data_IF_008963781341
#
_entry.id   IF_008963781341
#
_cell.length_a   1.000
_cell.length_b   1.000
_cell.length_c   1.000
_cell.angle_alpha   90.00
_cell.angle_beta   90.00
_cell.angle_gamma   90.00
#
_symmetry.space_group_name_H-M   'P 1'
#
loop_
_entity.id
_entity.type
_entity.pdbx_description
1 polymer ?
#
# COMPACT_ATOMS: atom_id res chain seq x y z
N UNK A 1 -25.79 -66.06 38.59
CA UNK A 1 -25.85 -65.77 36.47
C UNK A 1 -24.98 -64.37 36.55
N UNK A 2 -24.01 -65.00 35.27
CA UNK A 2 -23.12 -64.29 34.81
C UNK A 2 -22.59 -63.39 35.15
N UNK A 3 -21.00 -63.49 35.29
CA UNK A 3 -20.20 -62.95 34.52
C UNK A 3 -19.04 -61.52 35.15
N UNK A 4 -18.26 -61.47 35.87
CA UNK A 4 -17.09 -60.82 35.67
C UNK A 4 -16.34 -59.74 35.06
N UNK A 5 -15.51 -58.93 35.95
CA UNK A 5 -14.27 -58.14 35.49
C UNK A 5 -14.31 -57.24 34.92
N UNK A 6 -13.75 -55.61 34.90
CA UNK A 6 -11.78 -55.48 35.22
C UNK A 6 -11.75 -54.29 36.16
N UNK A 7 -10.47 -54.91 36.81
CA UNK A 7 -9.88 -53.83 38.10
C UNK A 7 -9.95 -52.04 37.60
N UNK A 8 -9.42 -51.54 38.52
CA UNK A 8 -8.98 -50.27 38.60
C UNK A 8 -7.88 -50.09 39.33
N UNK A 9 -6.54 -49.86 39.23
CA UNK A 9 -5.34 -49.51 40.16
C UNK A 9 -4.67 -48.44 39.28
N UNK A 10 -4.32 -47.36 39.67
CA UNK A 10 -3.15 -46.79 39.45
C UNK A 10 -2.72 -46.34 40.81
N UNK A 11 -2.04 -47.03 41.64
CA UNK A 11 -0.64 -46.72 42.73
C UNK A 11 0.48 -46.24 42.20
N UNK A 12 0.93 -44.84 42.88
CA UNK A 12 2.35 -44.21 43.26
C UNK A 12 3.43 -45.01 43.46
N UNK A 13 4.37 -44.88 43.22
CA UNK A 13 5.59 -45.25 44.07
C UNK A 13 6.86 -44.34 42.77
N UNK A 14 7.81 -43.54 43.61
CA UNK A 14 9.22 -43.12 43.01
C UNK A 14 10.10 -44.04 42.87
N UNK A 15 10.99 -43.64 42.15
CA UNK A 15 12.41 -43.53 42.11
C UNK A 15 13.35 -43.56 40.93
N UNK A 16 14.02 -42.44 40.91
CA UNK A 16 15.18 -42.60 40.22
C UNK A 16 15.53 -43.41 39.22
N UNK A 17 16.36 -42.79 37.83
CA UNK A 17 17.18 -43.51 36.78
C UNK A 17 18.08 -42.82 36.17
N UNK A 18 18.73 -42.34 36.04
CA UNK A 18 19.87 -41.84 34.75
C UNK A 18 19.69 -40.72 34.04
N UNK A 19 20.15 -39.37 34.21
CA UNK A 19 20.02 -38.37 33.06
C UNK A 19 21.29 -39.28 31.75
N UNK A 20 21.29 -39.44 31.64
CA UNK A 20 22.12 -39.93 30.28
C UNK A 20 21.85 -38.57 29.14
N UNK A 21 23.23 -37.78 29.50
CA UNK A 21 23.57 -36.71 28.66
C UNK A 21 23.58 -36.87 27.63
N UNK A 22 22.30 -36.40 26.71
CA UNK A 22 22.18 -36.80 25.03
C UNK A 22 23.49 -36.11 24.66
N UNK A 23 24.24 -37.14 23.77
CA UNK A 23 25.36 -36.82 22.85
C UNK A 23 25.05 -35.49 22.19
N UNK A 24 25.17 -34.40 22.13
CA UNK A 24 25.47 -33.33 21.51
C UNK A 24 25.68 -33.63 20.12
N UNK A 25 25.02 -34.76 19.26
CA UNK A 25 25.20 -35.10 17.85
C UNK A 25 26.54 -33.70 16.87
N UNK A 26 27.45 -34.00 16.85
CA UNK A 26 28.41 -32.91 16.30
C UNK A 26 27.68 -32.85 14.86
N UNK A 27 27.32 -31.62 14.61
CA UNK A 27 26.68 -31.67 12.93
C UNK A 27 27.49 -31.92 12.38
N UNK A 28 27.49 -33.17 10.96
CA UNK A 28 28.50 -33.17 9.80
C UNK A 28 28.77 -31.70 9.22
N UNK A 29 30.31 -31.80 9.91
CA UNK A 29 31.03 -30.71 8.87
C UNK A 29 30.85 -30.75 7.34
N UNK A 30 30.50 -29.29 6.75
CA UNK A 30 30.39 -29.41 5.10
C UNK A 30 31.42 -28.68 4.76
N UNK A 31 32.43 -29.62 3.69
CA UNK A 31 33.35 -29.68 3.06
C UNK A 31 33.36 -28.43 1.86
N UNK A 32 33.88 -27.78 1.87
CA UNK A 32 33.65 -26.74 0.83
C UNK A 32 34.88 -25.94 0.32
N UNK A 33 34.97 -24.75 -0.12
CA UNK A 33 35.66 -24.23 -1.17
C UNK A 33 35.35 -23.25 -1.72
N UNK A 34 35.99 -21.85 -1.10
CA UNK A 34 35.79 -20.45 -1.54
C UNK A 34 36.32 -19.67 -1.22
N UNK A 35 36.80 -18.70 -2.36
CA UNK A 35 37.78 -17.43 -1.67
C UNK A 35 39.34 -18.16 -2.34
N UNK A 36 39.86 -19.20 -2.62
CA UNK A 36 41.00 -19.92 -2.75
C UNK A 36 40.69 -20.59 -1.91
N UNK A 37 40.43 -20.75 -0.30
CA UNK A 37 40.52 -21.58 0.61
C UNK A 37 39.61 -23.12 0.58
N UNK A 38 39.94 -24.25 1.52
CA UNK A 38 38.68 -25.29 1.56
C UNK A 38 38.81 -24.86 2.82
N UNK A 39 37.61 -25.58 3.05
CA UNK A 39 37.19 -25.55 4.76
C UNK A 39 35.98 -26.64 5.08
N UNK A 40 36.15 -26.68 6.29
CA UNK A 40 35.34 -27.84 7.15
C UNK A 40 34.39 -26.79 7.08
N UNK A 41 33.26 -25.73 7.09
CA UNK A 41 32.40 -25.07 7.72
C UNK A 41 31.53 -26.07 8.70
N UNK A 42 32.14 -25.37 9.75
CA UNK A 42 30.74 -25.47 11.12
C UNK A 42 30.11 -24.32 11.46
N UNK A 43 29.59 -23.55 10.35
CA UNK A 43 29.05 -22.38 10.83
C UNK A 43 27.26 -23.11 10.54
N UNK A 44 26.26 -22.49 10.76
CA UNK A 44 24.73 -22.87 10.38
C UNK A 44 24.90 -22.73 8.92
N UNK A 45 24.06 -23.92 8.67
CA UNK A 45 23.81 -24.61 7.16
C UNK A 45 22.21 -24.20 6.94
N UNK A 46 22.33 -23.21 6.18
CA UNK A 46 20.56 -21.86 6.07
C UNK A 46 19.73 -22.59 5.08
N UNK A 47 18.78 -22.79 5.38
CA UNK A 47 17.54 -23.22 4.32
C UNK A 47 16.83 -22.02 4.29
N UNK A 48 15.87 -22.37 3.17
CA UNK A 48 14.74 -21.15 2.69
C UNK A 48 13.52 -21.94 2.75
N UNK A 49 12.41 -20.97 3.30
CA UNK A 49 10.93 -21.52 2.94
C UNK A 49 10.23 -20.09 1.75
N UNK A 50 9.84 -20.79 1.16
CA UNK A 50 9.19 -19.42 0.44
C UNK A 50 7.64 -19.67 0.47
N UNK A 51 6.35 -18.63 0.43
CA UNK A 51 5.09 -18.39 0.80
C UNK A 51 4.92 -19.88 1.84
N UNK A 52 5.55 -19.41 2.87
CA UNK A 52 4.94 -21.11 4.05
C UNK A 52 5.64 -22.08 3.32
N UNK A 53 6.03 -22.56 2.22
CA UNK A 53 6.68 -23.96 2.15
C UNK A 53 8.23 -23.91 2.41
N UNK A 54 8.33 -24.94 2.56
CA UNK A 54 10.02 -25.52 2.93
C UNK A 54 10.68 -26.00 1.55
N UNK A 55 11.46 -25.04 0.95
CA UNK A 55 12.63 -25.45 -0.26
C UNK A 55 13.63 -26.10 0.30
N UNK A 56 13.79 -26.92 -1.16
CA UNK A 56 14.54 -28.55 -0.91
C UNK A 56 15.65 -27.67 -1.95
N UNK A 57 17.45 -27.72 -1.46
CA UNK A 57 18.17 -27.70 -2.47
C UNK A 57 19.52 -29.06 -1.77
N UNK A 58 20.04 -29.36 -2.75
CA UNK A 58 21.55 -30.03 -2.62
C UNK A 58 22.57 -29.48 -1.62
N UNK A 59 22.19 -28.39 -2.06
CA UNK A 59 23.17 -27.26 -1.81
C UNK A 59 22.64 -26.14 -0.27
N UNK A 60 23.42 -26.36 0.63
CA UNK A 60 22.57 -25.55 2.03
C UNK A 60 23.06 -23.78 1.52
N UNK A 61 22.39 -22.90 2.25
CA UNK A 61 22.96 -21.84 2.42
C UNK A 61 24.25 -21.59 3.52
N UNK A 62 25.20 -20.51 3.24
CA UNK A 62 26.10 -20.38 4.58
C UNK A 62 26.47 -19.43 5.46
N UNK A 63 27.00 -18.85 6.14
CA UNK A 63 27.15 -17.57 6.70
C UNK A 63 28.75 -17.44 5.84
N UNK A 64 28.68 -15.83 5.51
CA UNK A 64 29.97 -15.35 5.04
C UNK A 64 30.33 -14.05 5.85
N UNK A 65 31.38 -13.74 7.05
CA UNK A 65 31.45 -12.28 7.29
C UNK A 65 29.72 -12.01 8.11
N UNK A 66 29.15 -13.35 8.69
CA UNK A 66 28.14 -12.52 9.29
C UNK A 66 26.42 -12.54 8.43
N UNK A 67 26.97 -12.55 6.74
CA UNK A 67 26.16 -12.41 5.83
C UNK A 67 25.33 -14.37 5.39
N UNK A 68 24.00 -13.99 5.33
CA UNK A 68 23.31 -15.25 4.76
C UNK A 68 23.65 -15.40 3.48
N UNK A 69 24.42 -16.06 3.00
CA UNK A 69 24.65 -16.48 1.53
C UNK A 69 23.55 -17.78 1.12
N UNK A 70 22.96 -17.71 0.46
CA UNK A 70 22.13 -18.89 -0.47
C UNK A 70 21.89 -19.07 -2.03
N UNK A 71 21.98 -20.00 -2.14
CA UNK A 71 21.80 -21.08 -3.88
C UNK A 71 20.51 -20.47 -4.32
N UNK A 72 20.80 -18.67 -5.38
CA UNK A 72 20.10 -18.61 -5.50
C UNK A 72 19.45 -19.18 -6.96
N UNK A 73 20.59 -20.27 -7.45
CA UNK A 73 19.43 -20.39 -8.53
C UNK A 73 17.91 -21.93 -8.03
N UNK A 74 18.42 -22.21 -7.48
CA UNK A 74 17.31 -23.18 -6.49
C UNK A 74 16.35 -22.57 -5.84
N UNK A 75 16.58 -21.54 -4.89
CA UNK A 75 15.56 -21.28 -4.03
C UNK A 75 14.91 -19.49 -5.15
N UNK A 76 15.49 -19.07 -5.52
CA UNK A 76 15.03 -18.16 -6.24
C UNK A 76 14.53 -18.55 -7.37
N UNK A 77 15.02 -18.99 -8.51
CA UNK A 77 14.38 -19.48 -9.98
C UNK A 77 13.76 -20.52 -10.24
N UNK A 78 14.67 -21.69 -10.02
CA UNK A 78 13.98 -23.23 -9.87
C UNK A 78 12.65 -23.25 -9.30
N UNK A 79 12.26 -22.96 -7.87
CA UNK A 79 11.63 -23.05 -6.85
C UNK A 79 10.58 -22.28 -6.19
N UNK A 80 11.43 -21.55 -5.92
CA UNK A 80 10.78 -20.39 -5.06
C UNK A 80 9.89 -19.43 -5.77
N UNK A 81 10.19 -17.32 -5.64
CA UNK A 81 9.27 -16.51 -6.27
C UNK A 81 9.79 -16.72 -7.95
N UNK A 82 10.03 -17.86 -8.71
CA UNK A 82 10.26 -17.52 -10.00
C UNK A 82 10.99 -16.86 -10.87
N UNK A 83 12.07 -16.29 -9.90
CA UNK A 83 12.91 -15.00 -10.62
C UNK A 83 13.83 -15.51 -11.79
N UNK A 84 13.04 -13.99 -12.74
CA UNK A 84 13.99 -14.22 -13.93
C UNK A 84 15.49 -14.37 -13.78
N UNK A 85 16.66 -15.14 -14.57
CA UNK A 85 17.91 -14.63 -14.46
C UNK A 85 18.43 -14.49 -15.58
N UNK A 86 19.19 -13.49 -15.86
CA UNK A 86 20.40 -13.93 -16.84
C UNK A 86 21.65 -13.59 -16.30
N UNK A 87 22.70 -14.87 -16.48
CA UNK A 87 24.09 -14.98 -16.09
C UNK A 87 25.40 -15.36 -17.19
N UNK A 88 26.01 -14.40 -17.03
CA UNK A 88 27.35 -14.02 -18.03
C UNK A 88 28.10 -14.72 -17.64
N UNK A 89 28.81 -16.20 -17.93
CA UNK A 89 29.83 -16.99 -17.04
C UNK A 89 31.14 -16.09 -17.34
N UNK A 90 31.82 -14.91 -18.65
CA UNK A 90 33.13 -14.39 -19.10
C UNK A 90 33.08 -13.58 -18.12
N UNK A 91 31.92 -12.41 -17.57
CA UNK A 91 31.92 -10.94 -17.01
C UNK A 91 31.76 -11.56 -15.66
N UNK A 92 30.92 -12.46 -15.07
CA UNK A 92 30.04 -12.90 -14.26
C UNK A 92 29.42 -12.44 -13.80
N UNK A 93 28.31 -11.49 -14.47
CA UNK A 93 27.12 -10.70 -14.72
C UNK A 93 26.07 -11.46 -14.20
N UNK A 94 25.64 -11.04 -13.25
CA UNK A 94 23.85 -11.60 -12.79
C UNK A 94 23.11 -10.81 -12.31
N UNK A 95 21.80 -10.91 -13.63
CA UNK A 95 21.20 -9.87 -13.40
C UNK A 95 19.46 -10.63 -13.25
N UNK A 96 19.30 -10.19 -11.97
CA UNK A 96 17.75 -11.22 -11.68
C UNK A 96 16.43 -10.12 -11.86
N UNK A 97 15.56 -10.99 -11.84
CA UNK A 97 14.57 -10.00 -12.74
C UNK A 97 13.37 -10.56 -11.51
N UNK A 98 12.57 -9.39 -10.85
CA UNK A 98 11.17 -9.99 -10.16
C UNK A 98 10.31 -9.30 -10.23
N UNK A 99 8.59 -9.49 -11.32
CA UNK A 99 8.41 -7.93 -11.71
C UNK A 99 8.82 -7.25 -12.44
N UNK A 100 8.75 -5.49 -12.04
CA UNK A 100 9.57 -4.42 -12.33
C UNK A 100 11.06 -4.25 -11.41
N UNK A 101 11.62 -4.88 -10.66
CA UNK A 101 12.51 -4.94 -10.24
C UNK A 101 13.36 -5.71 -10.82
N UNK A 102 14.29 -4.93 -11.15
CA UNK A 102 15.89 -5.62 -11.73
C UNK A 102 17.16 -5.51 -10.40
N UNK A 103 17.85 -6.49 -10.74
CA UNK A 103 18.97 -6.37 -10.00
C UNK A 103 19.79 -6.91 -10.65
N UNK A 104 20.71 -6.23 -10.67
CA UNK A 104 22.43 -6.46 -11.83
C UNK A 104 23.57 -6.21 -10.81
N UNK A 105 24.14 -7.74 -10.52
CA UNK A 105 25.49 -7.86 -9.25
C UNK A 105 26.65 -8.96 -10.37
N UNK A 106 27.56 -8.25 -9.92
CA UNK A 106 28.77 -9.14 -10.50
C UNK A 106 29.19 -10.45 -9.50
N UNK A 107 29.21 -11.31 -9.78
CA UNK A 107 30.00 -12.59 -8.93
C UNK A 107 31.37 -12.35 -8.63
N UNK A 108 31.84 -12.34 -7.00
CA UNK A 108 33.30 -11.74 -7.04
C UNK A 108 33.10 -10.30 -7.05
N UNK A 109 32.37 -9.33 -7.10
CA UNK A 109 32.15 -7.95 -6.48
C UNK A 109 31.27 -7.27 -5.92
N UNK A 110 31.64 -6.05 -4.94
CA UNK A 110 30.37 -5.71 -4.26
C UNK A 110 29.59 -4.47 -4.60
N UNK A 111 30.08 -4.46 -6.14
CA UNK A 111 29.16 -3.70 -6.26
C UNK A 111 27.79 -4.28 -7.47
N UNK A 112 26.96 -3.80 -7.07
CA UNK A 112 25.90 -4.20 -7.34
C UNK A 112 24.40 -2.67 -8.04
N UNK A 113 23.71 -2.96 -9.02
CA UNK A 113 22.97 -2.21 -8.78
C UNK A 113 21.60 -2.88 -8.82
N UNK A 114 20.86 -1.66 -8.35
CA UNK A 114 18.84 -2.31 -8.40
C UNK A 114 18.21 -0.69 -9.01
N UNK A 115 17.36 -1.34 -9.79
CA UNK A 115 16.59 -0.79 -11.20
C UNK A 115 17.34 0.45 -11.78
N UNK A 116 19.03 -0.06 -12.20
CA UNK A 116 19.88 0.74 -11.99
C UNK A 116 20.61 2.14 -11.64
N UNK A 117 20.07 1.91 -10.52
CA UNK A 117 21.25 2.72 -9.41
C UNK A 117 21.87 1.76 -8.28
N UNK A 118 22.99 2.18 -8.48
CA UNK A 118 24.44 1.81 -7.69
C UNK A 118 24.78 1.70 -6.43
N UNK A 119 24.98 0.71 -6.02
CA UNK A 119 25.06 0.14 -4.47
C UNK A 119 26.06 -0.71 -4.46
N UNK A 120 25.94 -1.21 -2.76
CA UNK A 120 27.52 -1.78 -2.08
C UNK A 120 27.27 -3.17 -1.12
N UNK A 121 27.37 -4.21 -1.88
CA UNK A 121 26.82 -5.29 -0.95
C UNK A 121 28.24 -5.52 0.38
N UNK A 122 27.60 -6.17 1.65
CA UNK A 122 28.45 -6.24 2.56
C UNK A 122 29.85 -7.38 2.52
N UNK A 123 29.46 -8.19 1.78
CA UNK A 123 29.53 -9.65 0.76
C UNK A 123 29.27 -9.97 -0.24
N UNK A 124 30.16 -10.05 -1.25
CA UNK A 124 30.17 -10.36 -2.77
C UNK A 124 29.21 -11.57 -3.47
N UNK A 125 28.19 -11.93 -4.38
CA UNK A 125 27.82 -12.96 -4.47
C UNK A 125 29.12 -13.68 -4.67
N UNK A 126 29.15 -14.97 -4.15
CA UNK A 126 30.69 -15.83 -4.35
C UNK A 126 30.26 -17.07 -4.96
N UNK A 127 31.40 -17.59 -5.38
CA UNK A 127 30.85 -19.31 -5.90
C UNK A 127 31.60 -19.99 -4.83
N UNK A 128 30.72 -21.04 -4.70
CA UNK A 128 31.18 -21.68 -3.59
C UNK A 128 31.31 -23.69 -4.43
N UNK A 129 32.65 -24.31 -3.98
CA UNK A 129 32.67 -25.63 -4.43
C UNK A 129 31.97 -26.43 -3.04
N UNK A 130 30.96 -27.57 -3.65
CA UNK A 130 30.64 -28.25 -2.42
C UNK A 130 31.20 -29.78 -2.94
N UNK A 131 32.18 -30.09 -1.54
CA UNK A 131 32.97 -31.09 -2.38
C UNK A 131 32.29 -32.75 -2.42
N UNK A 132 30.92 -33.05 -1.71
CA UNK A 132 29.81 -33.72 -1.46
C UNK A 132 29.21 -34.33 -3.25
N UNK A 133 28.99 -33.23 -3.45
CA UNK A 133 28.11 -32.89 -4.99
C UNK A 133 29.46 -32.50 -6.19
N UNK A 134 30.81 -32.44 -5.54
CA UNK A 134 31.79 -31.80 -6.65
C UNK A 134 31.12 -30.90 -7.75
N UNK A 135 30.13 -30.34 -7.49
CA UNK A 135 29.60 -29.10 -8.04
C UNK A 135 30.06 -27.59 -7.52
N UNK A 136 30.31 -26.65 -8.28
CA UNK A 136 30.37 -25.58 -7.76
C UNK A 136 29.37 -24.17 -8.06
N UNK A 137 28.28 -23.55 -6.96
CA UNK A 137 27.43 -22.81 -7.10
C UNK A 137 27.61 -21.44 -6.48
N UNK A 138 26.97 -20.59 -7.08
CA UNK A 138 27.05 -19.15 -6.92
C UNK A 138 26.11 -18.60 -5.39
N UNK A 139 26.48 -18.39 -4.52
CA UNK A 139 25.99 -18.04 -3.76
C UNK A 139 25.58 -16.65 -3.33
N UNK A 140 24.52 -15.72 -2.69
CA UNK A 140 24.26 -14.39 -3.31
C UNK A 140 23.39 -14.04 -1.58
N UNK A 141 24.57 -12.70 -1.33
CA UNK A 141 24.14 -12.05 -0.17
C UNK A 141 22.32 -12.37 0.02
N UNK A 142 21.61 -12.63 0.53
CA UNK A 142 20.30 -13.46 0.22
C UNK A 142 19.20 -11.75 1.08
N UNK A 143 19.79 -11.22 2.44
CA UNK A 143 18.75 -9.84 2.65
C UNK A 143 18.78 -8.84 1.35
N UNK A 144 20.26 -8.72 1.26
CA UNK A 144 20.03 -7.68 -0.16
C UNK A 144 19.26 -8.05 -1.40
N UNK A 145 19.86 -9.12 -2.06
CA UNK A 145 19.00 -9.30 -3.20
C UNK A 145 17.59 -9.59 -3.15
N UNK A 146 16.96 -10.38 -2.11
CA UNK A 146 15.51 -10.52 -2.09
C UNK A 146 14.67 -9.47 -1.43
N UNK A 147 15.21 -8.37 -0.79
CA UNK A 147 14.93 -6.95 -0.46
C UNK A 147 14.64 -6.22 -1.87
N UNK A 148 15.41 -6.34 -2.87
CA UNK A 148 15.92 -5.56 -3.72
C UNK A 148 15.12 -6.24 -4.97
N UNK A 149 14.72 -7.37 -4.92
CA UNK A 149 13.59 -7.70 -5.66
C UNK A 149 12.12 -7.73 -5.16
N UNK A 150 11.97 -6.90 -4.45
CA UNK A 150 10.72 -6.81 -4.11
C UNK A 150 9.53 -7.54 -3.30
N UNK A 151 10.16 -8.54 -2.70
CA UNK A 151 10.38 -9.43 -1.50
C UNK A 151 10.49 -9.36 -0.01
N UNK A 152 9.68 -9.99 0.41
CA UNK A 152 10.17 -9.65 2.25
C UNK A 152 11.21 -10.72 2.63
N UNK A 153 12.13 -10.60 3.52
CA UNK A 153 12.85 -11.42 4.03
C UNK A 153 13.31 -11.01 5.30
N UNK A 154 13.28 -12.54 6.00
CA UNK A 154 13.09 -12.34 7.67
C UNK A 154 13.98 -14.17 7.81
N UNK A 155 15.08 -13.67 8.64
CA UNK A 155 15.82 -15.14 9.32
C UNK A 155 15.25 -15.62 10.51
N UNK A 156 16.01 -16.58 10.48
CA UNK A 156 15.64 -16.97 12.07
C UNK A 156 16.81 -17.97 12.28
N UNK A 157 17.67 -17.55 13.80
CA UNK A 157 18.67 -17.98 13.86
C UNK A 157 18.53 -19.47 14.78
N UNK A 158 17.25 -19.40 14.97
CA UNK A 158 16.70 -20.80 15.67
C UNK A 158 16.72 -21.74 14.83
N UNK A 159 15.97 -21.43 14.05
CA UNK A 159 15.84 -22.44 12.71
C UNK A 159 16.95 -22.73 11.67
N UNK A 160 17.64 -22.18 11.71
CA UNK A 160 18.58 -21.33 10.75
C UNK A 160 18.28 -21.50 9.24
N UNK A 161 16.56 -20.87 9.14
CA UNK A 161 15.97 -20.82 7.97
C UNK A 161 15.75 -19.17 7.76
N UNK A 162 15.66 -18.85 6.28
CA UNK A 162 15.34 -17.34 5.72
C UNK A 162 13.49 -17.90 5.47
N UNK A 163 12.88 -16.99 5.25
CA UNK A 163 11.46 -16.76 4.75
C UNK A 163 11.46 -15.91 3.97
N UNK A 164 11.05 -16.25 2.96
CA UNK A 164 11.24 -15.32 1.58
C UNK A 164 9.63 -15.33 1.66
N UNK A 165 8.85 -14.47 1.39
CA UNK A 165 7.16 -14.27 1.37
C UNK A 165 7.10 -13.24 -0.11
N UNK A 166 5.98 -13.08 -0.61
CA UNK A 166 5.53 -11.93 -1.47
C UNK A 166 5.28 -11.81 -0.50
N UNK A 167 5.52 -9.83 -0.61
CA UNK A 167 4.69 -8.54 -0.01
C UNK A 167 3.11 -9.51 0.07
N UNK A 168 3.08 -9.34 1.21
CA UNK A 168 1.29 -9.67 1.80
C UNK A 168 0.42 -8.90 1.06
N UNK A 169 -0.18 -8.94 0.16
CA UNK A 169 -1.41 -8.62 0.27
C UNK A 169 -2.22 -9.26 1.02
N UNK A 170 -3.17 -8.65 1.63
CA UNK A 170 -4.09 -9.14 2.51
C UNK A 170 -5.15 -9.36 1.60
N UNK A 171 -5.38 -10.84 1.87
CA UNK A 171 -6.60 -11.23 0.85
C UNK A 171 -7.70 -12.35 2.29
N UNK A 172 -8.21 -11.78 2.90
CA UNK A 172 -9.62 -12.26 3.64
C UNK A 172 -8.54 -13.15 4.85
N UNK A 173 -9.43 -12.25 5.91
CA UNK A 173 -10.09 -13.25 7.30
C UNK A 173 -9.27 -14.50 7.83
N UNK A 174 -8.51 -14.05 8.58
CA UNK A 174 -8.09 -14.22 10.14
C UNK A 174 -8.26 -13.61 10.95
N UNK A 175 -9.22 -13.83 12.33
CA UNK A 175 -9.17 -12.96 13.10
C UNK A 175 -7.88 -13.17 14.23
N UNK A 176 -6.84 -12.44 13.45
CA UNK A 176 -6.31 -12.19 15.12
C UNK A 176 -6.59 -10.15 15.43
N UNK A 177 -7.16 -10.88 16.52
CA UNK A 177 -7.42 -9.53 17.73
C UNK A 177 -6.47 -9.00 17.73
N UNK A 178 -5.50 -8.54 16.74
CA UNK A 178 -4.58 -7.19 16.72
C UNK A 178 -5.78 -5.97 17.63
N UNK A 179 -4.65 -5.49 19.23
CA UNK A 179 -6.05 -4.76 19.58
C UNK A 179 -5.79 -3.50 19.00
N UNK A 180 -7.01 -2.93 19.22
CA UNK A 180 -6.58 -1.51 18.20
C UNK A 180 -5.96 -0.82 18.89
N UNK A 181 -5.61 0.01 18.44
CA UNK A 181 -4.24 1.13 18.96
C UNK A 181 -5.15 1.83 19.78
N UNK A 182 -4.55 2.06 20.88
CA UNK A 182 -5.28 3.02 22.22
C UNK A 182 -5.66 4.67 21.35
N UNK A 183 -7.32 4.84 20.56
CA UNK A 183 -7.49 6.36 20.17
C UNK A 183 -8.87 7.07 20.85
N UNK A 184 -7.99 8.32 20.58
CA UNK A 184 -8.76 9.11 21.40
C UNK A 184 -10.34 9.57 20.74
N UNK A 185 -11.96 9.29 21.01
CA UNK A 185 -12.65 9.79 20.18
C UNK A 185 -13.32 11.31 21.02
N UNK A 186 -13.39 12.09 19.81
CA UNK A 186 -14.24 13.78 19.96
C UNK A 186 -15.52 13.54 19.49
N UNK A 187 -16.44 14.31 19.40
CA UNK A 187 -17.39 14.64 18.67
C UNK A 187 -17.95 15.82 18.24
N UNK A 188 -18.68 16.12 16.74
CA UNK A 188 -18.65 17.26 16.35
C UNK A 188 -20.55 17.16 16.65
N UNK A 189 -21.19 18.65 17.17
CA UNK A 189 -22.45 18.28 17.36
C UNK A 189 -22.78 19.04 15.97
N UNK A 190 -24.32 18.76 15.27
CA UNK A 190 -24.81 18.96 14.28
C UNK A 190 -25.75 19.97 13.98
N UNK A 191 -26.09 20.21 15.46
CA UNK A 191 -27.15 21.10 15.93
C UNK A 191 -28.54 20.94 15.29
N UNK A 192 -28.95 19.30 15.04
CA UNK A 192 -30.25 18.90 14.93
C UNK A 192 -30.21 17.60 14.86
N UNK A 193 -31.65 17.30 14.93
CA UNK A 193 -32.02 15.61 15.34
C UNK A 193 -31.28 15.00 14.23
N UNK A 194 -31.33 13.34 14.23
CA UNK A 194 -30.95 12.90 13.13
C UNK A 194 -31.79 12.71 11.70
N UNK A 195 -32.92 12.62 12.50
CA UNK A 195 -34.28 12.78 11.37
C UNK A 195 -34.59 13.85 10.67
N UNK A 196 -34.32 14.93 11.32
CA UNK A 196 -33.80 16.57 10.77
C UNK A 196 -33.07 16.74 9.46
N UNK A 197 -31.90 15.97 10.01
CA UNK A 197 -30.58 16.28 8.83
C UNK A 197 -30.64 15.27 7.96
N UNK A 198 -30.95 13.93 8.19
CA UNK A 198 -31.58 13.22 7.05
C UNK A 198 -32.56 14.39 6.19
N UNK A 199 -33.70 15.15 7.07
CA UNK A 199 -34.37 15.09 5.45
C UNK A 199 -33.89 16.30 4.94
N UNK A 200 -33.17 17.27 5.57
CA UNK A 200 -32.54 18.46 4.87
C UNK A 200 -31.13 17.62 3.83
N UNK A 201 -30.19 16.44 4.35
CA UNK A 201 -29.44 16.17 2.77
C UNK A 201 -29.92 15.26 1.83
N UNK A 202 -31.66 14.79 2.28
CA UNK A 202 -32.75 14.22 1.07
C UNK A 202 -32.71 15.82 0.17
N UNK A 203 -33.44 16.53 0.93
CA UNK A 203 -33.34 18.16 -0.01
C UNK A 203 -32.50 18.55 -0.51
N UNK A 204 -31.56 18.39 -0.39
CA UNK A 204 -30.60 18.32 -0.73
C UNK A 204 -29.85 17.98 -2.34
N UNK A 205 -29.78 16.94 -1.86
CA UNK A 205 -29.56 15.81 -2.75
C UNK A 205 -30.27 14.56 -2.73
N UNK A 206 -31.21 14.92 -4.12
CA UNK A 206 -32.64 14.13 -3.76
C UNK A 206 -32.30 12.64 -4.60
N UNK A 207 -31.18 12.81 -5.73
CA UNK A 207 -31.35 11.67 -6.77
C UNK A 207 -29.62 11.45 -6.44
N UNK A 208 -29.08 10.20 -6.61
CA UNK A 208 -27.92 9.80 -7.54
C UNK A 208 -28.21 9.16 -8.29
N UNK A 209 -27.40 9.05 -9.05
CA UNK A 209 -27.42 7.90 -10.55
C UNK A 209 -28.52 7.96 -11.33
N UNK A 210 -29.18 9.11 -11.19
CA UNK A 210 -30.72 9.45 -12.06
C UNK A 210 -31.53 9.09 -10.71
N UNK A 211 -31.41 8.35 -9.65
CA UNK A 211 -32.86 7.77 -9.38
C UNK A 211 -32.93 8.32 -7.83
N UNK A 212 -34.05 8.27 -6.95
CA UNK A 212 -34.50 8.96 -6.23
C UNK A 212 -33.68 8.07 -4.76
N UNK A 213 -33.61 8.71 -3.84
CA UNK A 213 -32.41 7.55 -2.76
C UNK A 213 -34.12 8.11 -1.45
N UNK A 214 -33.94 6.82 -0.62
CA UNK A 214 -35.02 6.46 0.31
C UNK A 214 -34.39 7.37 1.64
N UNK A 215 -35.97 7.75 2.59
CA UNK A 215 -34.99 8.36 3.66
C UNK A 215 -34.44 7.66 4.49
N UNK A 216 -34.90 5.91 4.62
CA UNK A 216 -34.07 4.83 5.27
C UNK A 216 -32.70 4.47 4.58
N UNK A 217 -32.82 4.75 3.10
CA UNK A 217 -31.49 4.77 2.97
C UNK A 217 -30.64 5.91 3.73
N UNK A 218 -30.63 6.81 3.18
CA UNK A 218 -29.81 8.09 3.93
C UNK A 218 -29.73 7.69 5.31
N UNK A 219 -30.69 7.63 6.48
CA UNK A 219 -30.78 7.42 7.49
C UNK A 219 -29.50 6.15 7.98
N UNK A 220 -29.57 4.83 7.02
CA UNK A 220 -28.07 3.86 7.17
C UNK A 220 -27.30 4.45 7.17
N UNK A 221 -26.61 5.60 6.14
CA UNK A 221 -25.29 6.02 6.07
C UNK A 221 -24.77 7.45 6.93
N UNK A 222 -26.21 7.77 7.85
CA UNK A 222 -25.96 9.18 8.32
C UNK A 222 -25.89 8.55 9.75
N UNK A 223 -26.86 7.74 10.23
CA UNK A 223 -26.57 7.41 11.67
C UNK A 223 -25.42 6.61 12.16
N UNK A 224 -24.73 7.20 13.14
CA UNK A 224 -23.31 6.43 13.48
C UNK A 224 -23.40 5.73 14.36
N UNK A 225 -24.88 4.97 15.06
CA UNK A 225 -24.98 3.47 15.36
C UNK A 225 -24.73 2.60 14.32
N UNK A 226 -24.72 2.80 13.04
CA UNK A 226 -24.96 2.02 11.93
C UNK A 226 -23.94 1.83 10.79
N UNK A 227 -22.73 2.07 11.59
CA UNK A 227 -21.19 2.28 11.25
C UNK A 227 -20.37 0.87 11.42
N UNK A 228 -20.13 0.16 10.06
CA UNK A 228 -19.80 -0.96 9.54
C UNK A 228 -18.16 -0.66 9.36
N UNK A 229 -17.58 0.35 9.30
CA UNK A 229 -16.27 0.73 9.15
C UNK A 229 -15.33 0.47 10.40
N UNK A 230 -15.38 -0.35 11.03
CA UNK A 230 -14.46 0.25 12.56
C UNK A 230 -13.98 1.47 12.96
N UNK A 231 -14.89 2.51 12.80
CA UNK A 231 -14.84 4.03 12.97
C UNK A 231 -13.46 4.74 11.49
N UNK A 232 -13.15 4.00 10.73
CA UNK A 232 -12.61 4.56 9.75
C UNK A 232 -13.15 5.83 8.90
N UNK A 233 -14.81 5.77 9.09
CA UNK A 233 -15.43 6.90 8.23
C UNK A 233 -15.11 8.11 9.48
N UNK A 234 -14.74 7.93 10.59
CA UNK A 234 -14.59 9.38 11.80
C UNK A 234 -13.30 9.70 11.76
N UNK A 235 -12.34 8.64 11.10
CA UNK A 235 -10.89 8.95 11.25
C UNK A 235 -10.54 10.47 11.11
N UNK A 236 -9.68 10.91 11.73
CA UNK A 236 -9.62 12.59 11.28
C UNK A 236 -8.54 12.54 10.30
N UNK A 237 -8.31 13.38 9.68
CA UNK A 237 -7.69 12.91 8.37
C UNK A 237 -6.67 14.36 8.06
N UNK A 238 -6.70 15.48 8.77
CA UNK A 238 -6.19 16.60 9.47
C UNK A 238 -4.67 16.68 9.65
N UNK A 239 -4.56 14.92 9.71
CA UNK A 239 -2.90 14.72 10.61
C UNK A 239 -2.12 13.82 9.76
N UNK A 240 -1.29 13.96 8.86
CA UNK A 240 -0.48 13.10 8.40
C UNK A 240 0.22 11.90 9.43
N UNK A 241 0.33 10.57 9.37
CA UNK A 241 0.80 9.11 9.97
C UNK A 241 1.54 8.11 9.11
N UNK A 242 2.33 8.13 9.87
CA UNK A 242 3.84 7.24 8.96
C UNK A 242 3.15 5.64 8.74
N UNK A 243 3.42 5.78 7.60
CA UNK A 243 3.60 4.66 7.15
C UNK A 243 4.34 3.93 6.58
N UNK A 244 4.48 1.99 6.15
CA UNK A 244 5.71 1.55 5.70
C UNK A 244 5.63 1.87 4.01
N UNK A 245 6.84 2.36 3.69
CA UNK A 245 6.42 2.74 2.51
C UNK A 245 6.30 1.79 1.36
N UNK A 246 6.98 0.81 1.61
CA UNK A 246 7.18 -0.10 1.06
C UNK A 246 5.97 -1.27 0.88
N UNK A 247 5.33 -1.15 1.77
CA UNK A 247 3.87 -2.25 2.28
C UNK A 247 2.83 -1.26 1.63
N UNK A 248 2.98 0.44 1.51
CA UNK A 248 2.38 1.14 0.99
C UNK A 248 2.23 0.98 -0.72
N UNK A 249 3.23 1.27 -0.83
CA UNK A 249 3.33 1.04 -2.52
C UNK A 249 3.10 -0.16 -3.21
N UNK A 250 3.50 -1.15 -2.58
CA UNK A 250 3.39 -3.00 -3.14
C UNK A 250 1.69 -3.07 -2.79
N UNK A 251 1.17 -2.56 -2.08
CA UNK A 251 -0.42 -2.70 -1.97
C UNK A 251 -1.59 -2.31 -2.43
N UNK A 252 -0.56 -0.70 -3.26
CA UNK A 252 -1.09 -0.44 -4.23
C UNK A 252 -0.90 -0.93 -5.32
N UNK A 253 0.23 -1.47 -5.48
CA UNK A 253 0.54 -1.85 -6.44
C UNK A 253 -0.11 -2.93 -7.13
N UNK A 254 -0.62 -3.59 -6.07
CA UNK A 254 -1.49 -5.14 -5.93
C UNK A 254 -2.88 -5.00 -6.48
N UNK A 255 -3.57 -3.75 -6.10
CA UNK A 255 -4.68 -3.06 -6.94
C UNK A 255 -5.09 -2.55 -8.13
N UNK A 256 -3.57 -2.57 -8.53
CA UNK A 256 -4.06 -1.66 -10.17
C UNK A 256 -3.85 -2.67 -11.52
N UNK A 257 -4.46 -2.31 -12.11
CA UNK A 257 -4.38 -2.79 -13.39
C UNK A 257 -3.23 -2.69 -14.12
N UNK A 258 -2.55 -3.44 -15.45
CA UNK A 258 -1.90 -3.01 -15.86
C UNK A 258 -1.25 -1.50 -16.20
N UNK A 259 -2.77 -1.03 -17.33
CA UNK A 259 -2.87 0.23 -17.40
C UNK A 259 -3.06 1.36 -16.72
N UNK A 260 -2.71 1.56 -15.71
CA UNK A 260 -2.80 2.36 -14.32
C UNK A 260 -1.64 3.59 -14.27
N UNK A 261 -2.47 4.66 -14.20
CA UNK A 261 -1.40 5.83 -14.31
C UNK A 261 -0.59 5.80 -12.57
N UNK A 262 -1.87 5.06 -11.78
CA UNK A 262 -1.30 5.02 -10.20
C UNK A 262 0.23 4.06 -10.21
N UNK A 263 0.67 2.91 -11.11
CA UNK A 263 1.26 2.42 -10.83
C UNK A 263 3.20 2.52 -10.19
N UNK A 264 3.43 2.36 -9.28
CA UNK A 264 4.41 2.56 -8.85
C UNK A 264 4.55 4.06 -8.10
N UNK A 265 3.54 5.11 -8.07
CA UNK A 265 3.13 6.15 -7.24
C UNK A 265 2.73 5.95 -5.92
N UNK A 266 3.28 4.86 -5.00
CA UNK A 266 3.24 4.93 -3.53
C UNK A 266 4.00 6.36 -3.09
N UNK A 267 5.15 6.13 -3.32
CA UNK A 267 6.16 7.18 -2.99
C UNK A 267 5.81 8.35 -2.52
N UNK A 268 4.77 8.61 -3.89
CA UNK A 268 4.72 9.98 -4.31
C UNK A 268 3.56 11.00 -3.69
N UNK A 269 2.42 9.93 -3.58
CA UNK A 269 1.25 9.82 -2.68
C UNK A 269 1.84 10.16 -1.42
N UNK A 270 2.67 9.38 -0.81
CA UNK A 270 3.17 9.08 0.61
C UNK A 270 4.06 10.96 0.68
N UNK A 271 4.61 11.52 -0.15
CA UNK A 271 5.31 12.94 -0.05
C UNK A 271 4.44 13.77 -0.13
N UNK A 272 3.24 13.48 -1.10
CA UNK A 272 2.23 14.79 -1.24
C UNK A 272 1.38 15.02 -0.03
N UNK A 273 1.02 13.39 0.44
CA UNK A 273 0.29 13.59 1.84
C UNK A 273 0.97 14.16 3.20
N UNK A 274 2.23 14.37 3.24
CA UNK A 274 3.28 14.60 4.25
C UNK A 274 3.17 16.22 3.86
N UNK A 275 3.51 16.23 2.67
CA UNK A 275 3.26 17.80 2.30
C UNK A 275 2.24 18.67 2.63
N UNK A 276 0.87 18.13 2.47
CA UNK A 276 0.00 18.63 2.71
C UNK A 276 -0.99 18.62 3.96
N UNK A 277 0.13 18.04 5.02
CA UNK A 277 -0.93 17.12 6.20
C UNK A 277 -1.59 16.58 6.48
N UNK A 278 -1.72 15.32 5.32
CA UNK A 278 -3.19 14.65 5.30
C UNK A 278 -2.99 13.34 6.08
N UNK A 279 -3.43 12.54 5.88
CA UNK A 279 -3.85 11.33 6.28
C UNK A 279 -3.64 10.01 5.19
N UNK A 280 -1.66 9.74 4.75
CA UNK A 280 -1.91 8.83 3.76
C UNK A 280 -2.35 7.75 3.06
N UNK A 281 -2.98 6.78 4.11
CA UNK A 281 -3.83 6.25 3.65
C UNK A 281 -5.29 6.22 3.06
N UNK A 282 -5.84 7.73 3.75
CA UNK A 282 -6.75 7.75 2.87
C UNK A 282 -6.67 8.46 1.74
N UNK A 283 -5.89 9.09 1.78
CA UNK A 283 -5.38 10.02 0.23
C UNK A 283 -5.21 8.92 -0.64
N UNK A 284 -4.60 7.52 -0.44
CA UNK A 284 -4.71 6.50 -1.32
C UNK A 284 -5.79 5.74 -1.85
N UNK A 285 -6.45 6.04 -0.29
CA UNK A 285 -7.78 5.34 -1.07
C UNK A 285 -8.78 6.23 -1.97
N UNK A 286 -8.93 7.52 -1.54
CA UNK A 286 -9.83 8.28 -2.18
C UNK A 286 -9.37 8.58 -3.66
N UNK A 287 -7.79 8.81 -3.42
CA UNK A 287 -7.10 8.75 -5.04
C UNK A 287 -7.50 7.14 -6.02
N UNK A 288 -7.45 6.26 -5.44
CA UNK A 288 -8.15 5.10 -6.12
C UNK A 288 -9.64 4.79 -6.54
N UNK A 289 -10.17 5.65 -5.63
CA UNK A 289 -11.65 5.66 -5.74
C UNK A 289 -11.88 6.41 -6.88
N UNK A 290 -11.51 7.69 -7.10
CA UNK A 290 -11.70 9.19 -8.02
C UNK A 290 -11.46 8.88 -9.38
N UNK A 291 -9.73 7.75 -9.21
CA UNK A 291 -9.62 7.78 -10.64
C UNK A 291 -9.81 6.16 -11.25
N UNK A 292 -10.65 5.74 -10.64
CA UNK A 292 -10.68 4.15 -11.29
C UNK A 292 -9.80 3.49 -11.13
N UNK A 293 -9.09 3.33 -10.17
CA UNK A 293 -8.27 2.45 -9.94
C UNK A 293 -6.98 3.19 -11.22
N UNK A 294 -6.66 4.48 -11.12
CA UNK A 294 -5.83 5.32 -12.29
C UNK A 294 -6.13 4.70 -13.87
N UNK A 295 -7.44 4.20 -13.76
CA UNK A 295 -8.08 4.23 -15.74
C UNK A 295 -8.38 5.23 -15.88
N UNK A 296 -9.41 5.86 -15.15
CA UNK A 296 -11.08 7.24 -15.72
C UNK A 296 -9.89 7.68 -16.81
N UNK A 297 -10.59 8.16 -17.68
CA UNK A 297 -10.72 9.13 -19.34
C UNK A 297 -9.65 10.54 -18.58
N UNK A 298 -9.86 11.17 -17.84
CA UNK A 298 -9.04 12.13 -17.10
C UNK A 298 -7.68 11.85 -16.40
N UNK A 299 -8.00 10.46 -15.54
CA UNK A 299 -6.38 10.51 -14.84
C UNK A 299 -5.41 9.59 -15.95
N UNK A 300 -5.67 8.96 -16.96
CA UNK A 300 -4.75 8.91 -17.93
C UNK A 300 -4.31 9.88 -18.57
N UNK A 301 -4.74 11.11 -18.40
CA UNK A 301 -4.46 12.30 -19.05
C UNK A 301 -4.55 12.70 -20.66
N UNK A 302 -4.78 13.43 -21.30
CA UNK A 302 -4.60 14.02 -22.78
C UNK A 302 -3.41 15.47 -22.92
N UNK A 303 -3.12 15.07 -24.09
CA UNK A 303 -2.71 15.97 -25.05
C UNK A 303 -3.39 16.77 -25.50
N UNK A 304 -3.48 18.40 -24.69
CA UNK A 304 -4.34 19.22 -25.29
C UNK A 304 -3.79 20.40 -26.13
N UNK A 305 -4.44 20.39 -27.18
CA UNK A 305 -4.26 21.68 -27.72
C UNK A 305 -5.58 22.90 -27.51
N UNK A 306 -5.99 23.19 -27.40
CA UNK A 306 -7.31 23.60 -26.47
C UNK A 306 -7.87 24.02 -25.07
N UNK A 307 -8.14 25.14 -24.85
CA UNK A 307 -8.26 25.41 -22.82
C UNK A 307 -9.63 26.05 -23.11
N UNK A 308 -10.34 25.94 -22.19
CA UNK A 308 -11.11 26.96 -21.92
C UNK A 308 -10.67 28.63 -21.25
N UNK A 309 -11.04 29.70 -21.91
CA UNK A 309 -10.47 30.88 -21.81
C UNK A 309 -10.98 32.37 -21.51
N UNK A 310 -10.36 33.07 -21.99
CA UNK A 310 -11.41 34.58 -21.96
C UNK A 310 -12.27 34.98 -21.00
N UNK A 311 -13.27 35.08 -21.31
CA UNK A 311 -14.70 35.60 -20.50
C UNK A 311 -14.91 34.20 -19.88
N UNK A 312 -14.77 33.52 -20.17
CA UNK A 312 -15.00 31.81 -19.46
C UNK A 312 -14.19 30.96 -18.25
N UNK A 313 -13.17 31.83 -18.39
CA UNK A 313 -12.40 31.78 -16.82
C UNK A 313 -12.68 32.70 -15.57
N UNK A 314 -12.68 31.65 -14.50
CA UNK A 314 -13.13 32.05 -13.50
C UNK A 314 -11.92 32.18 -12.70
N UNK A 315 -11.66 33.67 -11.97
CA UNK A 315 -10.56 33.35 -11.44
C UNK A 315 -10.63 34.13 -9.79
N UNK A 316 -9.79 34.10 -8.69
CA UNK A 316 -9.77 34.65 -7.59
C UNK A 316 -8.98 36.30 -7.40
N UNK A 317 -9.35 36.60 -6.27
CA UNK A 317 -8.97 38.08 -6.61
C UNK A 317 -7.40 37.92 -6.60
N UNK A 318 -6.74 36.91 -6.56
CA UNK A 318 -5.00 37.23 -6.86
C UNK A 318 -4.82 36.01 -8.35
N UNK A 319 -5.56 36.34 -8.82
CA UNK A 319 -5.54 36.06 -10.40
C UNK A 319 -5.54 34.02 -10.40
N UNK A 320 -5.71 33.67 -9.92
CA UNK A 320 -5.43 32.10 -9.81
C UNK A 320 -7.00 31.42 -10.53
N UNK A 321 -6.83 30.93 -11.42
CA UNK A 321 -8.03 29.94 -12.05
C UNK A 321 -8.38 29.08 -10.97
N UNK A 322 -10.02 29.51 -10.78
CA UNK A 322 -10.73 28.51 -9.56
C UNK A 322 -12.01 28.08 -10.46
N UNK A 323 -12.14 28.22 -11.36
CA UNK A 323 -13.33 27.47 -12.46
C UNK A 323 -13.40 28.41 -13.77
N UNK A 324 -14.85 27.58 -14.10
CA UNK A 324 -15.37 28.10 -15.46
C UNK A 324 -16.67 28.67 -15.71
N UNK A 325 -16.91 29.18 -16.22
CA UNK A 325 -18.36 29.29 -16.66
C UNK A 325 -18.71 29.57 -18.26
N UNK A 326 -20.04 29.38 -18.71
CA UNK A 326 -20.11 29.50 -20.30
C UNK A 326 -20.70 30.93 -20.14
N UNK A 327 -20.64 31.15 -21.43
CA UNK A 327 -21.42 32.65 -22.05
C UNK A 327 -21.82 32.50 -23.08
N UNK A 328 -23.06 32.69 -23.36
CA UNK A 328 -24.43 32.91 -23.81
C UNK A 328 -23.96 31.37 -24.75
N UNK A 329 -24.43 30.60 -23.18
CA UNK A 329 -24.33 28.85 -23.30
C UNK A 329 -23.35 28.42 -23.68
N UNK A 330 -21.99 29.10 -23.88
CA UNK A 330 -21.42 27.76 -24.47
C UNK A 330 -19.71 28.46 -23.79
N UNK A 331 -18.49 27.38 -23.96
CA UNK A 331 -17.39 28.25 -23.30
C UNK A 331 -16.80 28.57 -24.73
N UNK A 332 -16.03 29.81 -24.33
CA UNK A 332 -14.83 30.80 -24.54
C UNK A 332 -13.78 29.29 -24.99
N UNK A 333 -12.95 29.24 -25.92
CA UNK A 333 -12.00 28.68 -25.57
C UNK A 333 -10.61 29.38 -26.79
N UNK A 334 -9.50 29.02 -26.23
CA UNK A 334 -8.02 29.20 -27.42
C UNK A 334 -7.26 27.86 -27.55
N UNK A 335 -7.01 28.43 -28.50
CA UNK A 335 -5.73 27.17 -29.14
C UNK A 335 -4.27 27.51 -28.28
N UNK A 336 -3.66 26.38 -27.58
CA UNK A 336 -2.36 26.48 -27.00
C UNK A 336 -1.40 25.72 -28.11
N UNK A 337 -0.14 25.74 -27.74
CA UNK A 337 0.68 24.43 -27.70
C UNK A 337 0.51 23.07 -27.52
N UNK A 338 0.72 21.74 -28.25
CA UNK A 338 0.52 20.64 -27.75
C UNK A 338 1.15 20.48 -26.23
N UNK A 339 -0.11 20.01 -25.20
CA UNK A 339 0.47 20.12 -23.83
C UNK A 339 -0.02 18.62 -23.30
N UNK A 340 0.74 17.71 -22.64
CA UNK A 340 0.65 16.60 -22.07
C UNK A 340 -0.36 17.07 -20.60
N UNK A 341 -1.78 16.84 -20.55
CA UNK A 341 -2.49 17.31 -18.71
C UNK A 341 -3.06 15.95 -18.40
N UNK A 342 -2.87 15.72 -17.00
CA UNK A 342 -3.67 14.90 -15.85
C UNK A 342 -4.86 15.71 -15.26
N UNK A 343 -5.40 14.61 -14.74
CA UNK A 343 -6.36 15.37 -13.69
C UNK A 343 -7.34 14.46 -12.97
N UNK A 344 -6.39 13.77 -11.68
CA UNK A 344 -7.03 12.73 -11.14
C UNK A 344 -8.13 12.74 -10.36
N UNK A 345 -8.65 13.56 -10.18
CA UNK A 345 -10.23 13.99 -9.22
C UNK A 345 -11.58 14.75 -10.19
N UNK A 346 -10.84 14.92 -11.26
CA UNK A 346 -12.13 15.40 -11.52
C UNK A 346 -12.26 16.91 -11.72
N UNK A 347 -11.48 17.37 -10.84
CA UNK A 347 -11.43 18.59 -10.34
C UNK A 347 -11.92 19.73 -11.55
N UNK A 348 -12.76 20.55 -11.29
CA UNK A 348 -13.64 21.39 -11.78
C UNK A 348 -14.09 20.67 -13.72
N UNK A 349 -14.70 19.12 -13.64
CA UNK A 349 -14.81 18.39 -14.56
C UNK A 349 -16.56 18.73 -14.37
N UNK A 350 -17.16 19.57 -15.01
CA UNK A 350 -18.36 20.44 -15.28
C UNK A 350 -19.08 19.36 -16.40
N UNK A 351 -20.67 18.89 -15.97
CA UNK A 351 -21.60 17.93 -16.71
C UNK A 351 -21.42 18.17 -17.93
N UNK A 352 -21.54 19.72 -18.42
CA UNK A 352 -21.92 20.26 -19.93
C UNK A 352 -20.62 20.13 -20.21
N UNK A 353 -19.52 19.89 -20.27
CA UNK A 353 -18.59 19.57 -21.17
C UNK A 353 -17.40 19.18 -19.78
N UNK A 354 -16.86 18.07 -19.19
CA UNK A 354 -16.22 17.34 -18.34
C UNK A 354 -14.99 17.20 -18.66
N UNK A 355 -14.21 16.72 -19.79
CA UNK A 355 -13.02 16.55 -20.24
C UNK A 355 -12.97 17.83 -21.08
N UNK A 356 -13.21 19.17 -21.49
CA UNK A 356 -12.40 20.20 -21.92
C UNK A 356 -12.43 20.86 -20.55
N UNK A 357 -13.89 21.35 -19.58
CA UNK A 357 -13.09 22.04 -18.43
C UNK A 357 -11.90 21.22 -17.10
N UNK A 358 -12.15 19.74 -17.52
CA UNK A 358 -11.31 19.42 -16.01
C UNK A 358 -9.91 19.65 -17.15
N UNK A 359 -9.24 19.40 -18.07
CA UNK A 359 -8.34 19.41 -18.74
C UNK A 359 -7.59 20.21 -18.72
N UNK A 360 -8.50 21.64 -18.95
CA UNK A 360 -8.15 23.48 -19.14
C UNK A 360 -7.88 23.62 -17.78
N UNK A 361 -8.84 23.27 -16.66
CA UNK A 361 -8.25 23.17 -15.05
C UNK A 361 -6.94 22.63 -14.72
N UNK A 362 -6.36 21.60 -14.90
CA UNK A 362 -5.55 20.77 -15.37
C UNK A 362 -3.97 21.53 -15.84
N UNK A 363 -4.84 22.17 -16.98
CA UNK A 363 -3.43 22.99 -17.36
C UNK A 363 -3.13 24.76 -16.70
N UNK A 364 -4.19 24.70 -16.21
CA UNK A 364 -3.69 26.26 -15.52
C UNK A 364 -3.15 25.90 -14.11
N UNK A 365 -3.37 24.58 -13.66
CA UNK A 365 -2.71 23.97 -12.30
C UNK A 365 -1.12 23.62 -12.46
N UNK A 366 -0.67 23.45 -13.81
CA UNK A 366 0.55 22.71 -14.38
C UNK A 366 0.21 21.37 -14.20
N UNK A 367 -0.68 20.93 -14.21
CA UNK A 367 -0.70 18.95 -13.64
C UNK A 367 -0.12 18.44 -15.12
N UNK A 368 1.13 18.67 -15.59
CA UNK A 368 1.65 17.77 -16.71
C UNK A 368 2.41 17.15 -16.96
N UNK A 369 2.33 15.63 -15.51
CA UNK A 369 2.70 14.97 -14.91
C UNK A 369 1.72 13.76 -14.00
N UNK A 370 1.64 12.75 -14.15
CA UNK A 370 0.69 12.48 -13.17
C UNK A 370 0.99 12.66 -11.63
N UNK A 371 2.47 12.63 -11.39
CA UNK A 371 2.86 13.01 -9.88
C UNK A 371 2.61 14.40 -9.61
N UNK A 372 2.81 15.29 -10.68
CA UNK A 372 2.55 16.87 -10.56
C UNK A 372 0.76 17.38 -10.15
N UNK A 373 -0.33 15.92 -10.72
CA UNK A 373 -1.73 15.95 -10.48
C UNK A 373 -1.84 14.88 -9.18
N UNK A 374 -1.22 14.25 -8.94
CA UNK A 374 -1.18 13.93 -7.14
C UNK A 374 -0.99 15.04 -6.53
N UNK A 375 0.22 16.00 -6.75
CA UNK A 375 0.03 16.79 -5.68
C UNK A 375 -0.73 17.93 -5.62
N UNK A 376 -1.43 18.12 -6.64
CA UNK A 376 -2.27 18.69 -7.30
C UNK A 376 -3.66 18.11 -6.72
N UNK A 377 -4.13 17.24 -6.12
CA UNK A 377 -4.99 16.47 -5.70
C UNK A 377 -5.38 16.82 -4.06
N UNK A 378 -3.95 16.00 -3.66
CA UNK A 378 -3.63 16.43 -2.35
C UNK A 378 -3.69 18.00 -1.67
N UNK A 379 -3.57 19.41 -2.55
CA UNK A 379 -3.68 20.47 -2.11
C UNK A 379 -5.18 20.63 -2.27
N UNK A 380 -5.87 20.19 -2.95
CA UNK A 380 -7.08 20.37 -3.62
C UNK A 380 -8.29 19.83 -2.29
N UNK A 381 -7.90 18.21 -1.48
CA UNK A 381 -8.37 18.08 -0.85
C UNK A 381 -8.59 18.85 0.53
N UNK A 382 -6.88 18.85 1.18
CA UNK A 382 -6.05 19.77 2.05
C UNK A 382 -7.05 21.43 2.11
N UNK A 383 -6.69 21.94 1.43
CA UNK A 383 -6.90 23.15 1.19
C UNK A 383 -8.84 23.49 1.31
N UNK A 384 -9.35 22.97 0.62
CA UNK A 384 -11.09 23.27 0.30
C UNK A 384 -11.87 22.31 1.66
N UNK A 385 -11.24 21.47 2.00
CA UNK A 385 -12.02 20.41 2.85
C UNK A 385 -11.48 20.05 4.30
N UNK A 386 -10.15 19.25 4.03
CA UNK A 386 -9.35 18.84 5.76
C UNK A 386 -9.00 20.03 6.63
N UNK A 387 -8.48 20.74 6.02
CA UNK A 387 -7.63 21.93 6.68
C UNK A 387 -8.40 23.50 6.37
N UNK A 388 -9.67 23.24 5.43
CA UNK A 388 -9.95 24.35 5.39
C UNK A 388 -10.97 24.96 7.02
N UNK A 389 -10.88 26.19 7.08
CA UNK A 389 -11.14 27.16 8.02
C UNK A 389 -12.65 27.51 8.19
N UNK A 390 -13.57 27.13 7.26
CA UNK A 390 -15.01 27.71 7.17
C UNK A 390 -15.72 26.37 7.64
N UNK A 391 -15.26 25.08 6.97
CA UNK A 391 -16.01 24.25 6.82
C UNK A 391 -15.87 23.23 7.80
N UNK A 392 -14.56 22.92 8.16
CA UNK A 392 -13.95 21.71 8.97
C UNK A 392 -14.33 20.78 8.70
N UNK A 393 -14.09 20.23 7.62
CA UNK A 393 -14.35 18.68 6.55
C UNK A 393 -13.66 17.87 6.87
N UNK A 394 -12.38 17.68 8.17
CA UNK A 394 -11.78 16.86 8.32
C UNK A 394 -11.58 15.03 8.65
N UNK A 395 -12.72 14.93 8.58
CA UNK A 395 -13.14 13.23 8.21
C UNK A 395 -13.97 12.93 7.00
N UNK A 396 -14.02 11.65 6.56
CA UNK A 396 -14.94 10.96 5.81
C UNK A 396 -15.93 11.15 5.37
N UNK A 397 -17.00 11.17 6.66
CA UNK A 397 -18.20 11.63 7.10
C UNK A 397 -18.31 12.88 7.10
N UNK A 398 -17.51 13.92 7.21
CA UNK A 398 -17.85 15.03 7.20
C UNK A 398 -17.46 15.97 5.64
N UNK A 399 -16.84 14.85 4.76
CA UNK A 399 -16.59 15.13 3.47
C UNK A 399 -17.96 15.37 2.68
N UNK A 400 -19.18 14.15 3.27
CA UNK A 400 -20.28 13.69 2.58
C UNK A 400 -21.13 14.30 2.79
N UNK A 401 -20.86 14.41 5.06
CA UNK A 401 -21.94 15.08 5.42
C UNK A 401 -21.88 16.17 6.29
N UNK A 402 -21.70 17.33 5.90
CA UNK A 402 -21.52 18.93 6.73
C UNK A 402 -21.98 18.88 7.75
N UNK A 403 -21.71 19.16 8.52
CA UNK A 403 -21.76 19.23 10.03
C UNK A 403 -22.64 20.58 10.23
N UNK A 404 -22.07 21.86 9.32
CA UNK A 404 -23.01 23.10 8.99
C UNK A 404 -24.28 23.01 7.64
N UNK A 405 -25.45 23.04 8.52
CA UNK A 405 -26.81 22.42 7.27
C UNK A 405 -26.69 23.51 6.34
N UNK A 406 -26.00 24.69 6.38
CA UNK A 406 -26.01 25.88 5.25
C UNK A 406 -24.99 25.57 4.75
N UNK A 407 -24.40 24.69 4.74
CA UNK A 407 -22.92 24.67 3.81
C UNK A 407 -23.38 22.64 3.42
N UNK A 408 -24.51 22.01 2.92
CA UNK A 408 -24.76 20.99 2.30
C UNK A 408 -24.33 21.18 1.09
N UNK A 409 -24.37 21.85 0.17
CA UNK A 409 -23.83 22.57 -0.94
C UNK A 409 -22.47 22.10 -1.25
N UNK A 410 -21.56 22.16 0.03
CA UNK A 410 -19.97 22.11 0.19
C UNK A 410 -20.14 20.71 0.51
N UNK A 411 -20.62 19.44 -0.47
CA UNK A 411 -19.88 17.71 0.11
C UNK A 411 -19.45 17.95 -1.02
N UNK A 412 -18.24 16.64 -0.82
CA UNK A 412 -17.23 16.16 -1.73
C UNK A 412 -18.65 15.04 -3.25
N UNK A 413 -19.28 14.67 -2.34
CA UNK A 413 -19.88 13.95 -3.36
C UNK A 413 -22.07 13.84 -3.02
N UNK A 414 -22.40 13.24 -4.27
CA UNK A 414 -23.96 13.17 -3.97
C UNK A 414 -24.19 12.14 -3.36
N UNK A 415 -22.99 10.71 -4.05
CA UNK A 415 -23.14 9.46 -3.61
C UNK A 415 -23.58 9.43 -2.01
N UNK A 416 -24.73 8.90 -1.26
CA UNK A 416 -24.64 8.83 0.27
C UNK A 416 -23.52 7.91 0.83
N UNK A 417 -23.29 6.79 0.04
CA UNK A 417 -22.85 5.72 0.77
C UNK A 417 -20.73 6.23 0.72
N UNK A 418 -20.84 7.50 -0.15
CA UNK A 418 -19.46 7.74 -0.20
C UNK A 418 -18.06 7.31 0.71
N UNK A 419 -18.46 7.81 2.05
CA UNK A 419 -17.94 8.47 3.58
C UNK A 419 -17.34 6.81 3.23
N UNK A 420 -18.44 6.01 3.88
CA UNK A 420 -18.38 4.37 3.25
C UNK A 420 -17.64 3.75 2.93
N UNK A 421 -17.80 3.90 1.72
CA UNK A 421 -16.65 3.18 0.05
C UNK A 421 -15.01 3.29 0.74
N UNK A 422 -14.44 4.68 0.77
CA UNK A 422 -13.27 4.88 0.80
C UNK A 422 -13.17 4.50 2.40
N UNK A 423 -14.14 4.41 3.18
CA UNK A 423 -13.22 4.06 4.83
C UNK A 423 -13.50 2.49 5.35
N UNK A 424 -14.12 1.97 4.65
CA UNK A 424 -14.12 0.53 4.07
C UNK A 424 -12.98 -0.03 3.46
N UNK A 425 -12.51 0.46 2.26
CA UNK A 425 -11.12 0.56 1.40
C UNK A 425 -10.12 0.34 2.74
N UNK A 426 -10.17 1.77 3.00
CA UNK A 426 -8.80 2.14 4.21
C UNK A 426 -9.27 0.66 5.42
N UNK A 427 -9.82 0.34 5.95
CA UNK A 427 -9.93 -0.33 7.05
C UNK A 427 -10.03 -1.88 6.12
N UNK A 428 -10.52 -2.03 5.24
CA UNK A 428 -10.16 -3.88 4.84
C UNK A 428 -9.25 -4.13 3.82
N UNK A 429 -8.42 -2.89 3.52
CA UNK A 429 -7.58 -3.45 2.77
C UNK A 429 -6.21 -3.18 2.93
N UNK A 430 -5.98 -1.18 3.48
CA UNK A 430 -4.78 -0.71 3.25
C UNK A 430 -4.77 -0.38 4.82
N UNK A 431 -5.42 -0.71 5.98
CA UNK A 431 -4.81 0.03 7.36
C UNK A 431 -3.45 -0.89 7.68
N UNK A 432 -2.82 -1.90 7.18
CA UNK A 432 -1.90 -2.91 7.55
C UNK A 432 -0.33 -1.95 7.35
N UNK A 433 -0.63 -0.99 6.27
CA UNK A 433 0.24 -0.27 6.09
C UNK A 433 0.69 0.73 6.92
N UNK A 434 -0.31 1.65 7.74
CA UNK A 434 0.45 1.93 9.01
C UNK A 434 1.45 1.40 9.77
N UNK A 435 2.61 2.13 9.98
CA UNK A 435 3.48 1.96 11.66
C UNK A 435 2.95 1.23 12.59
N UNK A 436 2.99 0.59 13.24
CA UNK A 436 2.41 0.23 15.00
C UNK A 436 2.42 1.16 15.98
N UNK A 437 3.29 2.59 15.54
CA UNK A 437 3.88 3.38 16.67
C UNK A 437 2.45 4.36 16.36
N UNK A 438 1.65 4.39 15.16
CA UNK A 438 0.29 5.65 14.81
C UNK A 438 -0.65 5.41 16.00
N UNK A 439 -1.37 6.67 16.37
CA UNK A 439 -2.45 6.34 16.88
C UNK A 439 -3.76 7.43 15.71
N UNK A 440 -4.47 6.44 16.22
CA UNK A 440 -6.02 7.10 15.75
C UNK A 440 -6.78 8.36 16.64
N UNK A 441 -7.25 8.94 15.87
CA UNK A 441 -7.83 10.12 16.50
C UNK A 441 -9.48 10.24 15.65
N UNK A 442 -10.16 9.75 16.30
CA UNK A 442 -11.84 9.56 16.05
C UNK A 442 -12.45 10.50 16.08
N UNK A 443 -13.34 11.40 15.08
CA UNK A 443 -14.30 12.42 15.82
C UNK A 443 -15.45 12.24 14.67
N UNK A 444 -16.84 11.91 15.85
CA UNK A 444 -18.21 11.59 15.46
C UNK A 444 -19.04 12.51 15.46
N UNK A 445 -19.68 12.35 14.78
CA UNK A 445 -21.29 13.40 14.75
C UNK A 445 -22.32 12.87 15.74
N UNK A 446 -22.46 14.47 16.74
CA UNK A 446 -23.38 14.21 17.52
C UNK A 446 -24.62 14.86 17.47
N UNK A 447 -25.93 13.86 17.17
CA UNK A 447 -27.11 14.35 16.51
C UNK A 447 -27.91 14.55 18.17
N UNK A 448 -28.72 15.53 18.21
CA UNK A 448 -29.45 16.18 19.41
C UNK A 448 -30.95 14.80 19.73
#
# INVERSE_FOLDING_TARGET
MYYKKILTAALTVSCIGGIVPANSVQAASLKIRYSGKTRYYKGKQLHVSYANKNLSSKYVGIQINKVNMIPYYDYLVKQGPKVKRTYSKSSGKLILKNGDDTLTAYVGKRTYYLNGVKKTFSVAPTKVKYYKTKKTIILIPANAIVKGLGLNYKYSSSSKRIYITQPVIPSDSTTQVQTQPSGSVQYTNYNKSLSAYVTAEKKQHPTYGGKSISTSTYTSYIDPSKDTTNNFQFLTLDTYREVDPTAYNNLLNSKLRSNSVLRNKGNVLIAAAKQYNIDPVYFLCQTILETGYGTSTLSQGKAITTVVSGSSVVRDSSENVTGFKTVNGKYKTSTISKKMVYNLYGIKAYDSNPQLCGFSYAYYQGWTSVDAAIYGAAKYVSQDYIHNQTYHQNTLYKFRYNPNINYLWHEYATDPSYAKQIATIMYSQFRNVYRSDVSFTYDKPHFN
#
